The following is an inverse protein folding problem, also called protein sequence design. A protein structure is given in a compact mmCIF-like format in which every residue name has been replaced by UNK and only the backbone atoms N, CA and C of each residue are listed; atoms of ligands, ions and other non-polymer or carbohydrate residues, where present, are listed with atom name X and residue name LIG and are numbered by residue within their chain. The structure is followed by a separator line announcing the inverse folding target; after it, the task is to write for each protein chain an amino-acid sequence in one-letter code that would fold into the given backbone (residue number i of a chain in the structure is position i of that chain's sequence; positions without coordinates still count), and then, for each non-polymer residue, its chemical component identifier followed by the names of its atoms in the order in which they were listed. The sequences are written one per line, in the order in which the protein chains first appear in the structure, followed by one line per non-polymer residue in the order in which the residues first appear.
data_IF_852540698061
#
_entry.id   IF_852540698061
#
_cell.length_a   1.000
_cell.length_b   1.000
_cell.length_c   1.000
_cell.angle_alpha   90.00
_cell.angle_beta   90.00
_cell.angle_gamma   90.00
#
_symmetry.space_group_name_H-M   'P 1'
#
loop_
_entity.id
_entity.type
_entity.pdbx_description
1 polymer ?
#
# COMPACT_ATOMS: atom_id res chain seq x y z
N UNK A 1 20.29 1.08 -8.36
CA UNK A 1 19.81 0.06 -8.00
C UNK A 1 21.08 -0.09 -6.77
N UNK A 2 20.24 0.50 -5.32
CA UNK A 2 21.68 0.09 -4.47
C UNK A 2 22.82 -0.46 -4.27
N UNK A 3 24.00 -0.82 -4.28
CA UNK A 3 24.72 -1.70 -4.14
C UNK A 3 24.34 -1.72 -2.25
N UNK A 4 24.92 -2.93 -1.96
CA UNK A 4 24.88 -3.10 -0.57
C UNK A 4 26.35 -3.25 0.12
N UNK A 5 26.80 -2.26 0.64
CA UNK A 5 28.02 -2.48 1.59
C UNK A 5 28.53 -3.74 2.91
N UNK A 6 29.01 -4.50 2.40
CA UNK A 6 29.40 -5.39 3.46
C UNK A 6 30.28 -4.68 4.34
N UNK A 7 29.98 -4.96 5.56
CA UNK A 7 30.79 -4.49 7.23
C UNK A 7 32.32 -5.12 7.05
N UNK A 8 33.29 -4.34 6.58
CA UNK A 8 34.73 -5.09 6.36
C UNK A 8 34.91 -4.25 8.21
N UNK A 9 35.53 -5.26 9.04
CA UNK A 9 36.37 -4.93 10.23
C UNK A 9 37.06 -3.78 10.03
N UNK A 10 36.83 -3.06 10.49
CA UNK A 10 38.06 -1.58 10.88
C UNK A 10 39.42 -1.64 11.41
N UNK A 11 39.69 -2.86 11.42
CA UNK A 11 41.21 -3.26 11.49
C UNK A 11 41.46 -3.90 9.75
N UNK A 12 40.86 -3.36 8.63
CA UNK A 12 41.34 -3.51 7.88
C UNK A 12 41.77 -2.24 7.12
N UNK A 13 41.62 -1.10 7.56
CA UNK A 13 42.30 0.31 7.01
C UNK A 13 41.23 1.06 6.06
N UNK A 14 40.33 0.22 4.99
CA UNK A 14 39.60 0.36 4.04
C UNK A 14 37.97 0.88 4.44
N UNK A 15 37.33 1.47 3.39
CA UNK A 15 36.26 1.42 3.29
C UNK A 15 35.58 -0.01 2.74
N UNK A 16 34.51 0.06 3.13
CA UNK A 16 33.90 -1.59 2.15
C UNK A 16 33.27 -1.41 0.67
N UNK A 17 33.90 -1.79 0.00
CA UNK A 17 33.65 -2.19 -1.59
C UNK A 17 32.07 -2.10 -1.60
N UNK A 18 31.34 -1.07 -2.27
CA UNK A 18 30.23 -1.28 -3.00
C UNK A 18 29.89 -2.32 -4.20
N UNK A 19 29.22 -3.51 -3.86
CA UNK A 19 28.57 -4.19 -4.64
C UNK A 19 27.88 -4.58 -5.58
N UNK A 20 27.38 -4.74 -6.50
CA UNK A 20 25.99 -4.95 -7.38
C UNK A 20 25.72 -6.19 -6.84
N UNK A 21 24.41 -6.57 -5.97
CA UNK A 21 24.80 -8.07 -5.23
C UNK A 21 22.96 -8.28 -5.74
N UNK A 22 22.25 -7.14 -6.68
CA UNK A 22 21.08 -7.15 -6.88
C UNK A 22 20.15 -7.68 -8.25
N UNK A 23 19.62 -8.95 -8.28
CA UNK A 23 19.50 -9.14 -9.86
C UNK A 23 17.43 -9.16 -9.63
N UNK A 24 16.89 -8.12 -10.34
CA UNK A 24 15.63 -7.67 -10.86
C UNK A 24 15.04 -8.58 -12.13
N UNK A 25 13.78 -9.31 -12.22
CA UNK A 25 12.87 -9.56 -13.58
C UNK A 25 11.55 -8.39 -13.43
N UNK A 26 11.96 -7.94 -14.22
CA UNK A 26 10.54 -7.07 -15.21
C UNK A 26 10.06 -8.09 -16.00
N UNK A 27 8.95 -8.00 -16.34
CA UNK A 27 7.78 -8.78 -17.78
C UNK A 27 6.55 -7.56 -17.85
N UNK A 28 6.36 -7.65 -18.99
CA UNK A 28 5.00 -6.96 -18.93
C UNK A 28 4.39 -7.03 -20.68
N UNK A 29 3.56 -6.40 -20.83
CA UNK A 29 2.88 -6.44 -22.63
C UNK A 29 2.33 -5.21 -22.99
N UNK A 30 2.17 -4.54 -23.76
CA UNK A 30 1.57 -3.42 -24.22
C UNK A 30 0.34 -3.66 -25.45
N UNK A 31 -0.47 -3.22 -25.09
CA UNK A 31 -1.78 -2.95 -26.43
C UNK A 31 -2.19 -1.77 -26.86
N UNK A 32 -2.16 -1.78 -27.90
CA UNK A 32 -2.57 -0.37 -28.17
C UNK A 32 -3.64 -0.56 -29.74
N UNK A 33 -4.63 0.42 -29.07
CA UNK A 33 -6.32 0.19 -30.47
C UNK A 33 -6.23 1.30 -30.88
N UNK A 34 -5.72 1.60 -32.16
CA UNK A 34 -6.40 3.05 -32.92
C UNK A 34 -7.72 2.73 -33.93
N UNK A 35 -8.75 3.53 -33.91
CA UNK A 35 -10.09 3.24 -34.38
C UNK A 35 -9.90 4.81 -35.37
N UNK A 36 -10.28 5.15 -36.54
CA UNK A 36 -10.62 5.91 -36.95
C UNK A 36 -11.38 6.05 -38.50
N UNK A 37 -12.58 6.28 -38.24
CA UNK A 37 -13.70 6.04 -39.51
C UNK A 37 -14.22 7.33 -39.70
N UNK A 38 -14.61 7.69 -40.88
CA UNK A 38 -15.63 8.65 -41.72
C UNK A 38 -16.55 8.37 -42.01
N UNK A 39 -17.78 8.24 -41.97
CA UNK A 39 -19.33 8.04 -42.60
C UNK A 39 -19.56 8.95 -43.81
N UNK A 40 -20.34 8.55 -44.37
CA UNK A 40 -20.74 8.67 -45.79
C UNK A 40 -21.63 11.10 -45.57
N UNK A 41 -21.86 10.85 -44.39
CA UNK A 41 -22.53 12.20 -43.68
C UNK A 41 -21.48 13.26 -43.09
N UNK A 42 -20.10 12.72 -43.38
CA UNK A 42 -19.09 13.45 -43.28
C UNK A 42 -18.73 13.73 -41.40
N UNK A 43 -19.38 12.69 -40.92
CA UNK A 43 -19.44 12.31 -39.21
C UNK A 43 -18.21 11.82 -39.12
N UNK A 44 -16.93 12.35 -38.39
CA UNK A 44 -15.77 11.46 -37.92
C UNK A 44 -15.90 11.06 -36.30
N UNK A 45 -15.70 9.68 -36.36
CA UNK A 45 -15.36 9.09 -35.15
C UNK A 45 -13.87 8.60 -35.04
N UNK A 46 -13.76 8.71 -34.16
CA UNK A 46 -12.20 7.74 -33.56
C UNK A 46 -11.81 7.79 -32.21
N UNK A 47 -10.87 6.36 -31.37
CA UNK A 47 -10.89 6.04 -30.64
C UNK A 47 -9.53 5.88 -30.53
N UNK A 48 -8.23 6.26 -29.68
CA UNK A 48 -7.26 5.95 -29.18
C UNK A 48 -7.56 4.86 -28.19
N UNK A 49 -7.10 3.81 -27.64
CA UNK A 49 -6.88 2.97 -26.34
C UNK A 49 -5.22 2.38 -26.20
N UNK A 50 -5.41 2.74 -25.46
CA UNK A 50 -3.80 1.84 -24.99
C UNK A 50 -4.01 1.20 -23.54
N UNK A 51 -3.40 -0.24 -23.42
CA UNK A 51 -3.08 -0.71 -21.95
C UNK A 51 -1.98 -1.20 -21.75
N UNK A 52 -1.37 -1.33 -20.85
CA UNK A 52 0.27 -1.24 -20.14
C UNK A 52 0.00 -1.99 -18.74
N UNK A 53 0.50 -3.58 -19.17
CA UNK A 53 0.70 -4.42 -17.66
C UNK A 53 2.15 -4.44 -17.88
N UNK A 54 2.50 -4.06 -16.46
CA UNK A 54 4.41 -4.44 -16.22
C UNK A 54 4.26 -4.98 -14.53
N UNK A 55 5.11 -6.20 -14.58
CA UNK A 55 5.23 -6.64 -13.17
C UNK A 55 6.83 -6.96 -13.11
N UNK A 56 7.24 -6.50 -11.86
CA UNK A 56 8.51 -6.65 -11.62
C UNK A 56 8.65 -7.92 -9.96
N UNK A 57 9.74 -8.34 -10.18
CA UNK A 57 10.34 -8.91 -9.21
C UNK A 57 11.92 -9.09 -8.56
N UNK A 58 12.30 -9.08 -7.57
CA UNK A 58 13.28 -9.71 -7.11
C UNK A 58 13.75 -10.32 -6.74
N UNK A 59 14.43 -10.97 -7.49
CA UNK A 59 14.98 -12.35 -7.81
C UNK A 59 16.35 -12.58 -6.45
N UNK A 60 16.80 -11.56 -6.46
CA UNK A 60 17.93 -11.81 -5.35
C UNK A 60 18.85 -10.35 -5.06
N UNK A 61 18.99 -10.78 -3.97
CA UNK A 61 19.07 -9.17 -2.91
C UNK A 61 20.16 -9.82 -1.85
N UNK A 62 20.82 -8.86 -1.18
CA UNK A 62 21.76 -9.50 -0.08
C UNK A 62 21.19 -9.22 1.29
N UNK A 63 19.99 -10.04 1.08
CA UNK A 63 18.77 -10.45 2.54
C UNK A 63 19.84 -11.01 3.69
N UNK A 64 19.18 -10.62 4.56
CA UNK A 64 20.72 -11.23 5.94
C UNK A 64 19.65 -12.78 5.90
N UNK A 65 20.69 -13.69 6.08
CA UNK A 65 20.46 -14.88 6.13
C UNK A 65 19.54 -15.85 7.24
N UNK A 66 19.03 -14.95 7.90
CA UNK A 66 18.10 -15.90 9.16
C UNK A 66 16.59 -14.42 9.14
N UNK A 67 16.41 -14.09 8.09
CA UNK A 67 15.18 -13.20 8.21
C UNK A 67 13.94 -14.14 7.80
N UNK A 68 12.98 -14.66 8.24
CA UNK A 68 11.29 -15.49 7.50
C UNK A 68 11.94 -14.69 6.38
N UNK A 69 10.92 -15.47 5.53
CA UNK A 69 10.74 -15.46 4.22
C UNK A 69 9.53 -14.27 4.08
N UNK A 70 8.66 -14.19 4.38
CA UNK A 70 8.34 -12.70 4.24
C UNK A 70 9.00 -11.42 4.55
N UNK A 71 9.91 -11.12 5.41
CA UNK A 71 10.73 -10.34 6.00
C UNK A 71 11.84 -9.80 5.22
N UNK A 72 12.15 -10.57 4.18
CA UNK A 72 13.30 -10.72 2.65
C UNK A 72 12.51 -9.98 1.65
N UNK A 73 13.65 -9.31 0.84
CA UNK A 73 12.81 -8.30 0.07
C UNK A 73 13.09 -9.42 -1.09
N UNK A 74 14.11 -10.13 -1.13
CA UNK A 74 13.85 -11.01 -2.38
C UNK A 74 12.15 -11.91 -2.65
N UNK A 75 11.92 -11.73 -3.52
CA UNK A 75 11.09 -12.72 -4.04
C UNK A 75 9.29 -11.64 -4.17
N UNK A 76 10.15 -10.37 -3.95
CA UNK A 76 8.68 -9.78 -4.23
C UNK A 76 9.09 -8.53 -5.24
N UNK A 77 8.08 -7.50 -5.15
CA UNK A 77 8.21 -6.57 -6.55
C UNK A 77 9.05 -5.49 -5.49
N UNK A 78 9.55 -4.49 -6.68
CA UNK A 78 10.22 -2.85 -5.95
C UNK A 78 9.58 -2.40 -5.48
N UNK A 79 9.38 -1.65 -4.26
CA UNK A 79 8.56 -1.09 -3.32
C UNK A 79 6.67 -1.70 -3.00
N UNK A 80 7.28 -3.08 -3.11
CA UNK A 80 6.27 -3.77 -2.29
C UNK A 80 5.87 -3.22 -0.74
N UNK A 81 4.50 -2.21 -0.56
CA UNK A 81 4.33 -2.01 0.65
C UNK A 81 4.59 -3.61 2.26
N UNK A 82 5.06 -3.14 2.94
CA UNK A 82 4.72 -3.97 4.33
C UNK A 82 3.99 -3.57 5.12
N UNK A 83 3.10 -3.75 5.64
CA UNK A 83 2.22 -3.19 6.94
C UNK A 83 2.16 -4.58 7.90
N UNK A 84 1.72 -3.87 8.90
CA UNK A 84 0.58 -4.69 9.90
C UNK A 84 -0.28 -5.19 9.32
N UNK A 85 -0.85 -6.39 9.41
CA UNK A 85 -1.76 -6.93 9.49
C UNK A 85 -2.68 -7.18 11.07
N UNK A 86 -4.32 -6.35 10.30
CA UNK A 86 -5.02 -6.30 11.28
C UNK A 86 -5.83 -7.73 11.00
N UNK A 87 -6.62 -7.69 12.17
CA UNK A 87 -7.67 -8.70 12.32
C UNK A 87 -9.08 -8.55 13.17
N UNK A 88 -9.20 -7.50 12.25
CA UNK A 88 -10.38 -5.99 12.99
C UNK A 88 -10.39 -5.04 14.10
N UNK A 89 -11.28 -5.04 15.04
CA UNK A 89 -11.02 -4.44 16.29
C UNK A 89 -11.12 -4.86 17.49
N UNK A 90 -10.30 -4.62 18.34
CA UNK A 90 -10.03 -5.07 19.88
C UNK A 90 -12.12 -4.58 20.28
N UNK A 91 -12.95 -5.39 20.66
CA UNK A 91 -14.45 -5.26 20.90
C UNK A 91 -14.40 -5.00 22.83
N UNK A 92 -13.73 -6.04 23.44
CA UNK A 92 -13.70 -6.06 24.56
C UNK A 92 -12.61 -5.68 25.24
N UNK A 93 -12.58 -5.31 27.14
CA UNK A 93 -11.20 -5.69 27.58
C UNK A 93 -10.66 -6.82 27.50
N UNK A 94 -11.11 -7.69 27.60
CA UNK A 94 -11.13 -9.38 27.46
C UNK A 94 -10.02 -9.36 25.72
N UNK A 95 -11.03 -8.99 25.20
CA UNK A 95 -9.93 -8.45 23.34
C UNK A 95 -8.22 -7.76 24.19
N UNK A 96 -7.97 -7.02 24.83
CA UNK A 96 -6.82 -6.07 25.03
C UNK A 96 -6.33 -6.86 25.67
N UNK A 97 -6.74 -7.84 26.75
CA UNK A 97 -5.78 -8.49 27.63
C UNK A 97 -5.56 -9.87 26.51
N UNK A 98 -5.91 -10.65 26.29
CA UNK A 98 -5.68 -11.48 25.83
C UNK A 98 -4.75 -11.57 24.05
N UNK A 99 -4.84 -10.18 23.32
CA UNK A 99 -4.21 -9.46 22.92
C UNK A 99 -2.10 -9.66 23.02
N UNK A 100 -1.78 -10.00 21.72
CA UNK A 100 -0.21 -9.65 21.85
C UNK A 100 0.36 -8.32 22.31
N UNK A 101 1.11 -8.55 22.62
CA UNK A 101 1.46 -7.19 23.76
C UNK A 101 2.19 -6.38 22.37
N UNK A 102 1.47 -4.98 22.37
CA UNK A 102 2.10 -4.41 21.13
C UNK A 102 3.00 -2.74 21.53
N UNK A 103 2.60 -2.61 22.61
CA UNK A 103 3.28 -0.93 23.41
C UNK A 103 3.77 -1.78 24.57
N UNK A 104 3.66 -0.61 25.60
CA UNK A 104 4.14 -0.40 27.32
C UNK A 104 3.04 -1.95 27.59
N UNK A 105 3.38 -3.21 27.51
CA UNK A 105 1.96 -4.02 28.45
C UNK A 105 0.73 -3.63 27.81
N UNK A 106 0.74 -3.01 26.73
CA UNK A 106 -0.53 -3.28 26.03
C UNK A 106 -1.75 -1.56 27.06
N UNK A 107 -0.80 -1.20 27.94
CA UNK A 107 -1.10 -0.20 29.00
C UNK A 107 -1.86 1.09 28.41
N UNK A 108 -1.95 1.29 27.16
CA UNK A 108 -2.57 2.80 26.01
C UNK A 108 -3.56 1.39 24.93
N UNK A 109 -3.69 0.37 24.87
CA UNK A 109 -4.88 0.08 24.41
C UNK A 109 -5.99 0.10 24.71
N UNK A 110 -7.38 -0.05 24.19
CA UNK A 110 -8.38 0.00 24.79
C UNK A 110 -9.44 -0.77 23.64
N UNK A 111 -10.81 -1.30 23.99
CA UNK A 111 -11.57 -1.33 22.96
C UNK A 111 -11.80 -0.46 22.02
N UNK A 112 -11.90 -1.32 20.83
CA UNK A 112 -12.01 -0.09 19.14
C UNK A 112 -10.88 0.17 18.90
N UNK A 113 -9.34 -0.13 19.41
CA UNK A 113 -8.39 -0.02 18.68
C UNK A 113 -8.06 -1.28 17.48
N UNK A 114 -7.19 -1.35 16.99
CA UNK A 114 -6.95 -2.98 15.78
C UNK A 114 -6.62 -3.65 16.43
N UNK A 115 -6.98 -4.65 16.59
CA UNK A 115 -6.57 -6.50 16.90
C UNK A 115 -5.19 -6.71 15.54
N UNK A 116 -4.00 -5.69 15.87
CA UNK A 116 -2.66 -6.35 14.81
C UNK A 116 -2.47 -7.70 15.39
N UNK A 117 -1.90 -8.43 14.35
CA UNK A 117 -1.85 -10.10 14.18
C UNK A 117 -0.38 -9.83 14.86
N UNK A 118 -0.05 -10.97 15.20
CA UNK A 118 1.53 -10.96 15.76
C UNK A 118 2.02 -12.05 14.50
N UNK A 119 2.85 -11.96 13.88
CA UNK A 119 2.86 -12.47 12.56
C UNK A 119 4.24 -13.70 12.74
N UNK A 120 4.90 -13.38 13.56
CA UNK A 120 5.87 -14.25 13.43
C UNK A 120 5.40 -14.88 14.89
N UNK A 121 4.63 -14.70 15.81
CA UNK A 121 4.45 -15.66 16.69
C UNK A 121 5.37 -15.50 18.43
N UNK A 122 6.06 -14.20 17.99
CA UNK A 122 7.18 -14.39 19.76
C UNK A 122 6.23 -13.75 20.69
N UNK A 123 4.83 -13.22 20.40
CA UNK A 123 4.53 -12.17 21.39
C UNK A 123 4.00 -11.16 21.89
N UNK A 124 5.24 -10.34 21.05
CA UNK A 124 4.91 -9.13 20.82
C UNK A 124 5.19 -8.71 19.49
N UNK A 125 3.99 -7.65 19.21
CA UNK A 125 3.76 -6.73 17.83
C UNK A 125 5.29 -5.91 17.61
N UNK A 126 6.51 -5.98 16.50
CA UNK A 126 7.09 -5.36 16.60
C UNK A 126 7.40 -5.14 14.91
N UNK A 127 8.22 -4.25 14.61
CA UNK A 127 8.59 -4.47 13.18
C UNK A 127 8.92 -5.68 12.38
N UNK A 128 9.08 -6.50 13.28
CA UNK A 128 9.29 -7.97 12.78
C UNK A 128 7.83 -8.53 12.21
N UNK A 129 6.45 -8.01 12.38
CA UNK A 129 5.44 -8.38 11.84
C UNK A 129 4.81 -7.77 11.03
N UNK A 130 5.75 -6.81 10.55
CA UNK A 130 5.53 -6.43 8.84
C UNK A 130 5.35 -7.33 7.69
N UNK A 131 4.34 -7.25 7.20
CA UNK A 131 3.68 -8.44 6.19
C UNK A 131 4.06 -8.05 4.99
N UNK A 132 4.26 -8.77 3.94
CA UNK A 132 3.56 -7.97 2.32
C UNK A 132 2.52 -7.56 2.69
N UNK A 133 2.15 -6.86 2.07
CA UNK A 133 0.89 -6.30 1.68
C UNK A 133 0.09 -5.49 0.49
N UNK A 134 -0.30 -6.24 -0.44
CA UNK A 134 -1.08 -5.87 -1.61
C UNK A 134 0.12 -5.77 -2.45
N UNK A 135 -0.23 -4.59 -3.21
CA UNK A 135 1.07 -4.50 -4.23
C UNK A 135 2.23 -3.43 -4.28
N UNK A 136 2.74 -3.51 -5.07
CA UNK A 136 3.14 -2.13 -5.12
C UNK A 136 3.03 -0.66 -4.74
N UNK A 137 3.49 0.41 -4.68
CA UNK A 137 3.09 2.01 -4.75
C UNK A 137 3.35 2.61 -6.84
N UNK A 138 3.47 1.39 -7.29
CA UNK A 138 4.04 1.20 -8.97
C UNK A 138 2.55 0.30 -9.37
N UNK A 139 1.55 1.13 -10.14
CA UNK A 139 0.86 0.18 -10.77
C UNK A 139 0.95 -0.64 -11.56
N UNK A 140 1.01 -1.98 -11.39
CA UNK A 140 1.31 -2.89 -12.85
C UNK A 140 0.58 -3.04 -14.25
N UNK A 141 -0.84 -2.23 -14.11
CA UNK A 141 -1.79 -1.77 -15.06
C UNK A 141 -2.32 -0.32 -15.33
N UNK A 142 -2.21 0.13 -16.40
CA UNK A 142 -2.50 1.41 -16.82
C UNK A 142 -3.24 1.39 -17.97
N UNK A 143 -4.40 1.96 -17.84
CA UNK A 143 -5.59 1.98 -19.17
C UNK A 143 -5.57 3.46 -19.71
N UNK A 144 -5.73 3.45 -20.51
CA UNK A 144 -5.86 5.24 -21.62
C UNK A 144 -6.69 4.77 -22.28
N UNK A 145 -8.18 5.61 -22.68
CA UNK A 145 -8.78 5.66 -23.79
C UNK A 145 -9.29 6.79 -23.79
N UNK A 146 -9.70 7.40 -25.21
CA UNK A 146 -9.72 8.51 -25.94
C UNK A 146 -11.04 8.28 -26.88
N UNK A 147 -11.73 8.94 -26.84
CA UNK A 147 -12.76 8.55 -27.65
C UNK A 147 -13.39 10.13 -28.42
N UNK A 148 -13.19 10.08 -29.58
CA UNK A 148 -13.82 11.66 -30.17
C UNK A 148 -14.51 11.32 -31.08
N UNK A 149 -15.54 12.24 -31.74
CA UNK A 149 -16.05 12.86 -32.85
C UNK A 149 -16.14 14.11 -33.11
N UNK A 150 -16.65 14.21 -34.82
CA UNK A 150 -16.18 15.59 -35.56
C UNK A 150 -17.43 15.26 -36.32
N UNK A 151 -18.24 16.63 -36.62
CA UNK A 151 -19.64 16.33 -37.29
C UNK A 151 -20.04 18.34 -37.54
N UNK A 152 -20.15 18.55 -38.75
CA UNK A 152 -20.53 20.04 -39.42
C UNK A 152 -19.81 20.71 -37.86
N UNK A 153 -18.75 20.73 -37.84
CA UNK A 153 -17.90 22.20 -37.10
C UNK A 153 -18.28 21.88 -35.33
N UNK A 154 -18.58 20.68 -35.29
CA UNK A 154 -19.00 20.53 -33.96
C UNK A 154 -17.42 19.42 -33.74
N UNK A 155 -16.73 19.67 -32.50
CA UNK A 155 -15.99 18.37 -32.19
C UNK A 155 -16.04 18.45 -30.49
N UNK A 156 -16.03 16.68 -30.37
CA UNK A 156 -15.92 16.68 -28.37
C UNK A 156 -15.08 15.10 -28.48
N UNK A 157 -14.28 15.09 -27.68
CA UNK A 157 -13.88 13.99 -27.02
C UNK A 157 -14.15 14.19 -25.30
N UNK A 158 -13.90 12.36 -25.19
CA UNK A 158 -13.72 12.35 -23.67
C UNK A 158 -12.12 11.29 -23.28
N UNK A 159 -12.13 11.49 -22.55
CA UNK A 159 -10.55 10.46 -22.07
C UNK A 159 -10.59 9.75 -20.71
N UNK A 160 -10.51 8.89 -20.61
CA UNK A 160 -10.83 7.87 -19.41
C UNK A 160 -9.52 7.23 -19.10
N UNK A 161 -9.10 7.20 -17.59
CA UNK A 161 -7.65 7.08 -17.56
C UNK A 161 -7.98 6.40 -16.10
N UNK A 162 -7.26 4.73 -15.99
CA UNK A 162 -7.11 4.16 -14.76
C UNK A 162 -6.14 3.21 -14.67
N UNK A 163 -5.77 2.93 -13.57
CA UNK A 163 -5.01 2.40 -13.07
C UNK A 163 -5.42 1.24 -12.06
N UNK A 164 -4.84 -0.47 -11.99
CA UNK A 164 -5.09 -1.50 -10.88
C UNK A 164 -3.68 -1.57 -10.61
N UNK A 165 -4.07 -2.76 -9.86
CA UNK A 165 -3.04 -4.01 -9.23
C UNK A 165 -2.18 -2.43 -8.61
N UNK A 166 -2.17 -1.79 -7.69
CA UNK A 166 -1.54 -0.60 -6.99
C UNK A 166 -1.90 -0.85 -5.71
N UNK A 167 -1.12 -0.58 -4.62
CA UNK A 167 -1.47 -0.32 -3.43
C UNK A 167 -0.73 1.41 -2.53
N UNK A 168 -1.50 2.15 -2.33
CA UNK A 168 -1.62 3.06 -1.67
C UNK A 168 -1.54 3.27 -0.55
N UNK A 169 -0.66 3.78 0.26
CA UNK A 169 -0.94 4.14 1.99
C UNK A 169 -1.85 5.62 1.70
N UNK A 170 -2.74 5.96 2.22
CA UNK A 170 -3.47 6.60 2.42
C UNK A 170 -3.11 7.36 3.51
N UNK A 171 -2.47 8.28 4.36
CA UNK A 171 -2.93 9.19 5.32
C UNK A 171 -3.46 10.16 5.83
N UNK A 172 -5.02 9.84 6.89
CA UNK A 172 -6.03 10.51 7.40
C UNK A 172 -5.45 11.66 8.35
N UNK A 173 -5.01 12.63 7.40
CA UNK A 173 -4.79 13.62 8.65
C UNK A 173 -6.02 14.53 8.60
N UNK A 174 -5.99 14.96 9.54
CA UNK A 174 -6.89 15.98 10.31
C UNK A 174 -6.52 17.10 9.54
N UNK A 175 -6.60 18.55 9.29
CA UNK A 175 -6.78 20.09 9.17
C UNK A 175 -6.19 20.57 10.38
N UNK A 176 -4.88 21.00 10.53
CA UNK A 176 -4.62 21.71 11.90
C UNK A 176 -4.72 20.61 13.39
N UNK A 177 -5.04 20.97 13.99
CA UNK A 177 -5.10 20.35 16.05
C UNK A 177 -6.41 19.64 16.08
N UNK A 178 -7.59 20.06 15.04
CA UNK A 178 -8.85 19.74 14.85
C UNK A 178 -9.31 18.54 14.29
N UNK A 179 -9.67 17.93 14.56
CA UNK A 179 -10.46 16.04 14.42
C UNK A 179 -11.61 16.56 13.20
N UNK A 180 -11.53 16.88 11.87
CA UNK A 180 -13.07 17.01 11.41
C UNK A 180 -13.10 16.24 10.31
N UNK A 181 -12.45 14.79 10.22
CA UNK A 181 -12.14 14.53 8.95
C UNK A 181 -13.05 12.91 9.43
N UNK A 182 -14.07 12.98 10.39
CA UNK A 182 -14.59 11.36 10.70
C UNK A 182 -16.01 11.84 9.62
N UNK A 183 -16.57 12.65 9.30
CA UNK A 183 -17.46 12.59 7.79
C UNK A 183 -17.10 11.73 6.73
N UNK A 184 -15.78 12.33 6.23
CA UNK A 184 -14.91 12.11 5.44
C UNK A 184 -14.58 10.75 4.99
N UNK A 185 -13.78 10.00 6.37
CA UNK A 185 -13.98 8.90 6.34
C UNK A 185 -14.20 7.56 6.56
N UNK A 186 -15.67 7.66 6.83
CA UNK A 186 -16.93 7.00 7.22
C UNK A 186 -17.21 6.51 8.50
N UNK A 187 -17.67 5.37 9.03
CA UNK A 187 -17.93 5.20 10.46
C UNK A 187 -16.55 4.81 11.09
N UNK A 188 -16.91 5.13 12.35
CA UNK A 188 -15.82 5.16 13.41
C UNK A 188 -16.04 3.87 14.44
N UNK A 189 -15.35 3.19 15.30
CA UNK A 189 -15.90 2.33 16.42
C UNK A 189 -16.04 3.63 17.82
N UNK A 190 -17.65 3.41 18.29
CA UNK A 190 -17.71 4.16 18.92
C UNK A 190 -18.08 3.23 20.43
N UNK A 191 -18.91 1.81 20.16
CA UNK A 191 -18.86 1.17 21.30
C UNK A 191 -18.92 -0.23 21.40
N UNK A 192 -18.78 -1.21 22.44
CA UNK A 192 -18.69 -2.86 22.17
C UNK A 192 -19.97 -3.14 20.95
N UNK A 193 -19.72 -4.22 19.94
CA UNK A 193 -20.12 -4.36 19.17
C UNK A 193 -19.83 -3.43 17.93
N UNK A 194 -19.55 -2.91 17.80
CA UNK A 194 -19.27 -2.09 16.06
C UNK A 194 -18.49 -2.51 15.21
N UNK A 195 -18.08 -3.57 15.44
CA UNK A 195 -16.58 -3.99 14.74
C UNK A 195 -17.13 -4.10 13.48
N UNK A 196 -18.60 -4.72 13.31
CA UNK A 196 -19.00 -5.22 11.84
C UNK A 196 -18.82 -3.79 10.57
N UNK A 197 -19.33 -2.71 10.96
CA UNK A 197 -19.81 -1.84 9.70
C UNK A 197 -18.80 -0.52 9.84
N UNK A 198 -17.91 -0.94 10.76
CA UNK A 198 -16.53 -0.18 11.12
C UNK A 198 -15.48 -0.06 10.00
N UNK A 199 -15.07 1.37 9.71
CA UNK A 199 -14.10 1.66 8.67
C UNK A 199 -13.18 2.51 9.30
N UNK A 200 -13.30 2.94 10.61
CA UNK A 200 -11.74 3.34 10.82
C UNK A 200 -12.23 2.90 13.05
N UNK A 201 -10.59 2.55 13.50
CA UNK A 201 -10.51 2.74 15.07
C UNK A 201 -11.25 3.60 15.83
N UNK A 202 -11.22 3.18 17.33
CA UNK A 202 -11.96 4.50 17.83
C UNK A 202 -11.16 5.46 17.80
N UNK A 203 -11.99 6.72 18.15
CA UNK A 203 -11.05 8.19 17.89
C UNK A 203 -10.28 8.41 19.28
N UNK A 204 -9.49 9.16 19.13
CA UNK A 204 -7.90 9.43 19.95
C UNK A 204 -8.13 11.29 20.14
N UNK A 205 -8.26 11.41 21.51
CA UNK A 205 -7.93 12.93 21.65
C UNK A 205 -6.67 13.44 21.54
N UNK A 206 -6.11 14.62 20.62
CA UNK A 206 -5.03 15.08 20.84
C UNK A 206 -3.95 14.84 21.85
N UNK A 207 -5.01 15.32 22.67
CA UNK A 207 -3.88 15.61 24.35
C UNK A 207 -3.25 13.85 24.88
N UNK A 208 -3.32 12.49 23.92
CA UNK A 208 -2.79 11.95 25.07
C UNK A 208 -1.28 11.39 24.57
N UNK A 209 -0.87 12.36 23.04
CA UNK A 209 0.17 11.83 22.23
C UNK A 209 0.11 10.25 22.14
N UNK A 210 -0.72 9.64 21.99
CA UNK A 210 -0.85 8.23 21.40
C UNK A 210 -1.55 8.07 20.23
N UNK A 211 -1.07 6.94 19.41
CA UNK A 211 -1.49 7.24 17.98
C UNK A 211 -1.94 5.61 17.94
N UNK A 212 -3.14 5.38 17.29
CA UNK A 212 -3.28 3.56 16.89
C UNK A 212 -3.00 3.08 15.71
N UNK A 213 -2.39 3.76 15.12
CA UNK A 213 -2.05 3.57 14.07
C UNK A 213 -3.06 4.07 13.23
N UNK A 214 -2.68 5.10 12.53
CA UNK A 214 -3.67 6.04 11.13
C UNK A 214 -3.23 5.76 9.80
N UNK A 215 -2.79 4.43 9.11
CA UNK A 215 -2.24 4.29 7.76
C UNK A 215 -3.27 3.35 7.63
N UNK A 216 -3.93 3.39 6.54
CA UNK A 216 -4.57 2.44 5.29
C UNK A 216 -4.23 2.56 4.38
N UNK A 217 -4.40 1.08 3.88
CA UNK A 217 -3.94 0.63 2.79
C UNK A 217 -4.82 -0.07 1.95
N UNK A 218 -5.29 0.95 0.40
CA UNK A 218 -6.36 0.75 -0.33
C UNK A 218 -5.42 -0.32 -1.55
N UNK A 219 -5.99 -1.02 -2.08
CA UNK A 219 -5.87 -1.72 -3.56
C UNK A 219 -6.42 -1.36 -4.77
#
# INVERSE_FOLDING_TARGET
MGGSDRAIPSYFGTTAVTANLGKVRTKGYELELRINKTFSNKMRVWANMSMTHAENKILEKDDAPLLAGYQKVAGYAIGQNKAYIDNGYLNSYDDVIGSPQHDTNNSQRLPGDYYIVDFNGDGVVDSKDQAPYGYSDTPQNTYNATLGFEWKGFSAFVQFYGVNNVTRVVQLTSFGSQMNTVYDQGSWWSEVGDAADVVTPRWLSKVSGYSNGTQYYYD
#
